data_IF_158527292951
#
_entry.id   IF_158527292951
#
_cell.length_a   1.000
_cell.length_b   1.000
_cell.length_c   1.000
_cell.angle_alpha   90.00
_cell.angle_beta   90.00
_cell.angle_gamma   90.00
#
_symmetry.space_group_name_H-M   'P 1'
#
loop_
_entity.id
_entity.type
_entity.pdbx_description
1 polymer ?
#
# COMPACT_ATOMS: atom_id res chain seq x y z
N UNK A 1 38.37 -6.91 12.85
CA UNK A 1 38.04 -5.08 12.43
C UNK A 1 36.56 -5.40 12.58
N UNK A 2 35.44 -4.90 13.25
CA UNK A 2 34.57 -5.33 12.69
C UNK A 2 33.84 -3.98 12.26
N UNK A 3 33.19 -4.06 10.81
CA UNK A 3 32.81 -3.06 10.37
C UNK A 3 31.84 -2.53 11.15
N UNK A 4 31.80 -1.58 11.42
CA UNK A 4 30.54 -0.64 12.26
C UNK A 4 29.26 -0.98 10.95
N UNK A 5 27.77 -1.21 11.22
CA UNK A 5 26.56 -1.29 10.78
C UNK A 5 26.54 0.21 10.27
N UNK A 6 26.82 0.09 8.73
CA UNK A 6 26.01 1.38 7.55
C UNK A 6 25.12 1.16 7.73
N UNK A 7 24.16 1.93 7.70
CA UNK A 7 22.42 2.19 7.94
C UNK A 7 21.92 1.22 6.89
N UNK A 8 21.41 -0.05 6.93
CA UNK A 8 21.10 -0.62 6.21
C UNK A 8 19.57 0.35 4.73
N UNK A 9 19.82 0.40 4.12
CA UNK A 9 18.74 1.36 3.08
C UNK A 9 17.63 0.79 2.98
N UNK A 10 16.85 0.96 3.04
CA UNK A 10 15.52 0.30 2.55
C UNK A 10 15.29 0.11 1.06
N UNK A 11 15.23 -0.91 0.77
CA UNK A 11 14.89 -1.39 -1.00
C UNK A 11 13.89 -0.43 -1.09
N UNK A 12 12.86 -0.81 -0.38
CA UNK A 12 11.99 -0.24 -0.92
C UNK A 12 11.71 1.81 -0.98
N UNK A 13 12.92 1.99 0.36
CA UNK A 13 13.32 3.79 0.26
C UNK A 13 13.98 3.85 -0.83
N UNK A 14 14.85 3.28 -1.71
CA UNK A 14 15.64 3.36 -2.51
C UNK A 14 14.86 3.55 -3.51
N UNK A 15 14.24 2.57 -4.10
CA UNK A 15 12.88 2.23 -5.13
C UNK A 15 11.91 3.69 -5.74
N UNK A 16 11.51 4.11 -4.04
CA UNK A 16 11.01 5.33 -4.19
C UNK A 16 11.28 6.47 -4.41
N UNK A 17 13.05 6.65 -4.17
CA UNK A 17 13.74 7.54 -4.30
C UNK A 17 14.44 7.87 -6.00
N UNK A 18 14.55 6.54 -6.74
CA UNK A 18 14.30 6.25 -8.25
C UNK A 18 13.29 7.26 -8.49
N UNK A 19 12.31 7.49 -7.83
CA UNK A 19 10.68 7.94 -8.43
C UNK A 19 10.50 10.01 -8.35
N UNK A 20 12.33 10.07 -7.56
CA UNK A 20 11.91 11.62 -6.56
C UNK A 20 11.41 12.35 -7.66
N UNK A 21 12.06 12.73 -9.25
CA UNK A 21 11.94 13.54 -10.64
C UNK A 21 10.40 13.19 -10.66
N UNK A 22 10.02 11.88 -10.89
CA UNK A 22 8.49 12.48 -10.82
C UNK A 22 7.80 12.99 -10.34
N UNK A 23 7.84 12.87 -8.71
CA UNK A 23 7.36 13.47 -7.20
C UNK A 23 7.59 14.95 -7.64
N UNK A 24 8.82 15.17 -8.03
CA UNK A 24 8.56 16.77 -8.39
C UNK A 24 8.04 17.36 -9.56
N UNK A 25 8.00 16.68 -10.67
CA UNK A 25 7.09 16.98 -11.49
C UNK A 25 5.32 16.53 -11.48
N UNK A 26 4.79 16.02 -10.10
CA UNK A 26 3.31 16.06 -9.81
C UNK A 26 3.55 16.96 -9.12
N UNK A 27 4.89 17.70 -8.27
CA UNK A 27 4.47 19.03 -7.50
C UNK A 27 4.28 20.45 -8.00
N UNK A 28 4.71 20.46 -9.09
CA UNK A 28 5.16 21.34 -10.20
C UNK A 28 3.75 21.82 -10.82
N UNK A 29 2.95 20.21 -11.26
CA UNK A 29 1.73 20.18 -11.90
C UNK A 29 0.63 20.59 -11.18
N UNK A 30 0.57 20.15 -9.78
CA UNK A 30 -0.25 20.81 -8.68
C UNK A 30 -0.07 22.34 -8.59
N UNK A 31 1.30 22.52 -8.34
CA UNK A 31 1.12 24.17 -8.28
C UNK A 31 0.50 24.74 -9.44
N UNK A 32 0.92 24.28 -10.65
CA UNK A 32 -0.09 24.96 -11.44
C UNK A 32 -1.67 25.00 -12.06
N UNK A 33 -2.04 23.40 -11.18
CA UNK A 33 -3.69 23.48 -11.55
C UNK A 33 -3.91 24.58 -10.04
N UNK A 34 -3.74 24.29 -9.19
CA UNK A 34 -4.34 24.93 -8.26
C UNK A 34 -3.97 26.72 -8.38
N UNK A 35 -2.81 27.18 -9.13
CA UNK A 35 -3.16 28.22 -9.85
C UNK A 35 -4.49 28.74 -10.76
N UNK A 36 -4.29 27.48 -11.44
CA UNK A 36 -5.70 27.45 -12.62
C UNK A 36 -7.09 27.77 -11.43
N UNK A 37 -6.84 26.40 -10.83
CA UNK A 37 -8.48 26.62 -10.06
C UNK A 37 -8.68 28.03 -9.49
N UNK A 38 -8.42 29.15 -9.59
CA UNK A 38 -8.53 30.68 -9.16
C UNK A 38 -9.20 31.18 -10.58
N UNK A 39 -9.16 30.52 -11.83
CA UNK A 39 -9.66 31.12 -12.93
C UNK A 39 -11.40 30.96 -12.50
N UNK A 40 -12.20 29.83 -12.10
CA UNK A 40 -13.57 29.89 -11.83
C UNK A 40 -13.51 31.59 -10.77
N UNK A 41 -12.77 31.93 -9.92
CA UNK A 41 -12.96 33.08 -8.74
C UNK A 41 -12.94 34.32 -9.67
N UNK A 42 -11.94 34.37 -10.40
CA UNK A 42 -11.65 35.62 -10.69
C UNK A 42 -12.70 35.42 -11.76
N UNK A 43 -12.95 34.79 -13.06
CA UNK A 43 -13.98 35.07 -13.92
C UNK A 43 -15.49 35.34 -13.31
N UNK A 44 -16.09 34.86 -11.92
CA UNK A 44 -17.45 35.34 -11.83
C UNK A 44 -16.71 36.57 -11.13
N UNK A 45 -15.65 37.14 -10.49
CA UNK A 45 -15.38 38.32 -10.23
C UNK A 45 -15.78 39.22 -11.59
N UNK A 46 -14.87 39.23 -12.52
CA UNK A 46 -15.08 40.17 -13.56
C UNK A 46 -16.25 40.12 -14.42
N UNK A 47 -17.05 39.33 -14.26
CA UNK A 47 -18.45 39.14 -14.77
C UNK A 47 -19.47 40.01 -13.80
N UNK A 48 -19.24 39.50 -12.53
CA UNK A 48 -20.64 40.79 -11.85
C UNK A 48 -19.84 42.13 -11.19
N UNK A 49 -18.49 42.65 -11.71
CA UNK A 49 -18.13 43.62 -11.04
C UNK A 49 -17.57 44.51 -12.35
N UNK A 50 -17.46 43.83 -13.36
CA UNK A 50 -17.09 44.97 -15.00
C UNK A 50 -18.00 44.49 -16.22
N UNK A 51 -18.66 43.22 -16.34
CA UNK A 51 -19.05 42.85 -17.42
C UNK A 51 -20.63 43.09 -17.29
N UNK A 52 -21.57 43.19 -15.93
CA UNK A 52 -22.84 43.23 -16.06
C UNK A 52 -23.11 44.91 -15.50
N UNK A 53 -22.29 45.74 -14.78
CA UNK A 53 -22.62 47.35 -15.36
C UNK A 53 -22.20 47.52 -16.27
N UNK A 54 -21.10 47.33 -17.21
CA UNK A 54 -20.65 47.71 -18.69
C UNK A 54 -21.71 47.41 -19.80
N UNK A 55 -22.50 46.28 -19.27
CA UNK A 55 -23.47 45.34 -20.39
C UNK A 55 -22.45 45.18 -21.98
N UNK A 56 -21.29 45.12 -21.52
CA UNK A 56 -20.52 44.67 -22.77
C UNK A 56 -20.34 43.25 -23.30
N UNK A 57 -21.08 43.28 -24.04
CA UNK A 57 -20.85 41.50 -24.84
C UNK A 57 -19.67 41.05 -25.60
N UNK A 58 -18.99 42.04 -26.37
CA UNK A 58 -17.12 41.41 -26.52
C UNK A 58 -16.40 41.23 -25.25
N UNK A 59 -16.86 41.78 -24.33
CA UNK A 59 -16.04 41.65 -23.33
C UNK A 59 -16.23 40.26 -22.56
N UNK A 60 -17.52 39.75 -22.37
CA UNK A 60 -17.78 38.49 -22.14
C UNK A 60 -17.03 37.43 -22.98
N UNK A 61 -17.32 37.65 -23.75
CA UNK A 61 -16.78 36.88 -24.85
C UNK A 61 -15.16 36.54 -25.11
N UNK A 62 -14.80 37.45 -24.63
CA UNK A 62 -13.39 37.49 -24.53
C UNK A 62 -12.95 36.83 -23.41
N UNK A 63 -13.71 36.86 -22.11
CA UNK A 63 -13.63 36.41 -20.72
C UNK A 63 -13.79 34.76 -20.98
N UNK A 64 -15.19 34.53 -21.94
CA UNK A 64 -15.59 33.24 -21.52
C UNK A 64 -14.32 31.89 -22.97
N UNK A 65 -13.80 33.05 -23.42
CA UNK A 65 -12.93 32.15 -24.27
C UNK A 65 -11.74 32.26 -23.59
N UNK A 66 -11.06 32.79 -23.07
CA UNK A 66 -9.58 33.10 -21.78
C UNK A 66 -10.10 31.83 -20.94
N UNK A 67 -11.25 32.08 -19.82
CA UNK A 67 -11.93 30.60 -19.09
C UNK A 67 -11.61 29.29 -19.70
N UNK A 68 -12.64 29.07 -20.82
CA UNK A 68 -12.59 28.09 -21.31
C UNK A 68 -10.91 27.29 -21.99
N UNK A 69 -10.41 28.17 -22.66
CA UNK A 69 -8.61 28.06 -22.52
C UNK A 69 -7.91 27.24 -21.61
N UNK A 70 -7.91 28.09 -20.20
CA UNK A 70 -7.71 27.62 -19.26
C UNK A 70 -7.69 26.76 -18.35
N UNK A 71 -9.58 26.54 -18.31
CA UNK A 71 -10.30 25.20 -18.45
C UNK A 71 -9.68 23.98 -19.04
N UNK A 72 -9.07 24.12 -20.58
CA UNK A 72 -8.57 23.02 -20.98
C UNK A 72 -7.17 22.55 -21.33
N UNK A 73 -6.53 23.47 -20.57
CA UNK A 73 -4.85 23.84 -20.26
C UNK A 73 -5.26 22.80 -19.06
N UNK A 74 -5.81 23.19 -17.74
CA UNK A 74 -6.09 22.83 -16.62
C UNK A 74 -6.33 21.30 -16.61
N UNK A 75 -7.33 20.84 -17.30
CA UNK A 75 -8.22 19.44 -17.79
C UNK A 75 -6.63 18.58 -18.19
N UNK A 76 -6.17 18.89 -19.04
CA UNK A 76 -4.76 18.60 -19.65
C UNK A 76 -3.77 18.26 -18.17
N UNK A 77 -3.32 19.35 -17.78
CA UNK A 77 -2.67 19.00 -16.39
C UNK A 77 -3.08 18.09 -15.45
N UNK A 78 -3.87 17.86 -15.22
CA UNK A 78 -4.53 16.57 -14.37
C UNK A 78 -4.99 15.02 -14.90
N UNK A 79 -4.74 15.41 -15.85
CA UNK A 79 -4.62 14.06 -16.87
C UNK A 79 -3.31 13.36 -16.86
N UNK A 80 -2.28 14.51 -17.06
CA UNK A 80 -1.01 14.06 -16.82
C UNK A 80 -0.38 13.70 -15.93
N UNK A 81 -0.96 14.53 -14.66
CA UNK A 81 -0.73 14.38 -13.35
C UNK A 81 -0.81 12.77 -12.83
N UNK A 82 -2.28 12.15 -13.47
CA UNK A 82 -2.61 11.12 -13.01
C UNK A 82 -1.87 10.36 -13.49
N UNK A 83 -1.80 10.25 -14.81
CA UNK A 83 -0.89 9.31 -15.62
C UNK A 83 0.65 8.89 -15.24
N UNK A 84 1.21 10.59 -14.99
CA UNK A 84 2.25 10.45 -14.18
C UNK A 84 2.39 9.39 -12.85
N UNK A 85 1.48 9.73 -11.80
CA UNK A 85 1.06 8.74 -10.45
C UNK A 85 0.67 7.86 -10.99
N UNK A 86 0.27 6.71 -11.82
CA UNK A 86 0.28 5.77 -12.24
C UNK A 86 1.39 4.78 -12.63
N UNK A 87 2.26 5.57 -13.45
CA UNK A 87 3.67 5.55 -13.60
C UNK A 87 4.47 5.50 -12.24
N UNK A 88 4.51 6.22 -11.62
CA UNK A 88 5.00 5.70 -10.33
C UNK A 88 4.99 4.44 -9.60
N UNK A 89 3.27 4.47 -9.99
CA UNK A 89 3.21 2.74 -8.82
C UNK A 89 3.59 1.98 -9.47
N UNK A 90 3.78 1.53 -10.84
CA UNK A 90 3.99 0.85 -12.00
C UNK A 90 5.82 0.60 -11.97
N UNK A 91 6.45 1.85 -11.67
CA UNK A 91 7.68 1.60 -11.35
C UNK A 91 8.07 1.14 -10.33
N UNK A 92 7.37 1.32 -9.26
CA UNK A 92 7.86 1.26 -8.00
C UNK A 92 7.56 -0.72 -8.10
N UNK A 93 6.23 -0.91 -8.76
CA UNK A 93 6.01 -2.69 -8.73
C UNK A 93 6.81 -3.74 -9.30
N UNK A 94 7.75 -2.97 -10.77
CA UNK A 94 8.32 -3.60 -11.80
C UNK A 94 10.06 -3.62 -10.80
N UNK A 95 10.41 -2.31 -9.80
CA UNK A 95 11.59 -2.40 -9.32
C UNK A 95 11.51 -3.62 -7.77
N UNK A 96 10.10 -4.00 -7.37
CA UNK A 96 9.85 -5.02 -5.93
C UNK A 96 9.65 -5.81 -6.36
N UNK A 97 8.65 -6.44 -7.47
CA UNK A 97 8.07 -7.66 -7.57
C UNK A 97 8.94 -8.70 -7.73
N UNK A 98 10.00 -8.89 -8.40
CA UNK A 98 10.73 -9.93 -8.28
C UNK A 98 11.31 -10.64 -7.36
N UNK A 99 11.42 -9.47 -6.29
CA UNK A 99 12.55 -9.49 -4.89
C UNK A 99 11.63 -9.98 -4.05
N UNK A 100 10.33 -9.75 -4.39
CA UNK A 100 8.69 -9.79 -3.14
C UNK A 100 8.60 -11.20 -3.46
N UNK A 101 8.21 -11.70 -4.71
CA UNK A 101 7.78 -12.79 -4.92
C UNK A 101 9.19 -14.12 -4.46
N UNK A 102 10.51 -13.98 -4.77
CA UNK A 102 11.58 -14.18 -3.96
C UNK A 102 11.05 -14.83 -2.68
N UNK A 103 10.83 -13.65 -1.74
CA UNK A 103 10.54 -13.72 -0.70
C UNK A 103 9.39 -14.21 0.02
N UNK A 104 8.01 -14.20 -1.09
CA UNK A 104 7.18 -15.25 -1.07
C UNK A 104 7.48 -16.30 -0.73
N UNK A 105 7.93 -17.49 -1.84
CA UNK A 105 8.64 -18.49 -1.96
C UNK A 105 9.64 -18.97 -0.84
N UNK A 106 10.09 -18.08 -0.75
CA UNK A 106 11.40 -18.73 0.60
C UNK A 106 10.69 -18.36 2.48
N UNK A 107 9.89 -17.76 2.28
CA UNK A 107 9.11 -17.22 3.48
C UNK A 107 8.92 -18.43 4.22
N UNK A 108 8.49 -19.52 3.59
CA UNK A 108 7.73 -20.84 4.39
C UNK A 108 9.17 -21.74 4.49
N UNK A 109 10.44 -22.11 3.74
CA UNK A 109 11.28 -22.44 4.12
C UNK A 109 11.86 -21.88 5.49
N UNK A 110 11.81 -20.63 5.66
CA UNK A 110 12.45 -20.42 6.92
C UNK A 110 11.46 -20.15 8.61
N UNK A 111 10.19 -19.95 8.36
CA UNK A 111 9.58 -19.55 9.18
C UNK A 111 8.52 -20.93 9.44
N UNK A 112 8.38 -21.62 9.22
CA UNK A 112 7.52 -22.97 8.91
C UNK A 112 6.12 -22.45 8.52
N UNK A 113 5.43 -23.62 7.72
CA UNK A 113 3.92 -23.23 7.02
C UNK A 113 3.08 -22.67 7.99
N UNK A 114 2.87 -21.61 8.83
CA UNK A 114 1.93 -21.26 9.40
C UNK A 114 1.35 -20.01 8.90
N UNK A 115 2.69 -19.47 7.81
CA UNK A 115 2.60 -17.94 7.58
C UNK A 115 1.65 -17.44 6.74
N UNK A 116 1.56 -16.08 6.73
CA UNK A 116 0.95 -15.69 5.59
C UNK A 116 0.73 -15.22 4.25
N UNK A 117 1.07 -16.66 3.41
CA UNK A 117 0.74 -16.92 1.94
C UNK A 117 1.37 -15.93 1.44
N UNK A 118 0.13 -15.04 0.36
CA UNK A 118 0.26 -14.44 -0.29
C UNK A 118 0.27 -12.55 0.24
N UNK A 119 0.14 -12.72 1.69
CA UNK A 119 0.63 -11.56 1.87
C UNK A 119 1.18 -10.56 1.42
N UNK A 120 2.74 -10.71 1.39
CA UNK A 120 3.83 -9.65 0.89
C UNK A 120 3.34 -8.91 -0.75
N UNK A 121 2.84 -9.72 -1.34
CA UNK A 121 2.34 -9.33 -2.80
C UNK A 121 1.12 -8.44 -2.63
N UNK A 122 0.00 -8.83 -1.82
CA UNK A 122 -1.32 -8.20 -1.74
C UNK A 122 -1.01 -6.54 -0.83
N UNK A 123 0.56 -6.99 0.13
CA UNK A 123 0.76 -5.37 0.56
C UNK A 123 1.85 -4.46 -0.56
N UNK A 124 2.32 -5.04 -1.41
CA UNK A 124 2.81 -4.23 -2.93
C UNK A 124 2.12 -4.15 -3.72
N UNK A 125 0.93 -4.53 -3.77
CA UNK A 125 -0.35 -4.11 -4.51
C UNK A 125 -1.27 -3.12 -3.93
N UNK A 126 -1.48 -2.46 -2.26
CA UNK A 126 -1.95 -1.71 -1.96
C UNK A 126 -1.02 -0.69 -1.79
N UNK A 127 0.01 -0.55 -1.60
CA UNK A 127 1.29 0.47 -1.98
C UNK A 127 1.17 0.82 -3.41
N UNK A 128 0.87 0.21 -4.57
CA UNK A 128 0.88 0.34 -5.73
C UNK A 128 -0.53 1.32 -5.86
N UNK A 129 -1.33 0.81 -5.24
CA UNK A 129 -2.80 1.22 -5.73
C UNK A 129 -3.01 2.50 -5.11
N UNK A 130 -2.34 3.02 -4.02
CA UNK A 130 -2.60 4.02 -3.16
C UNK A 130 -1.26 4.88 -4.46
N UNK A 131 0.05 4.79 -4.49
CA UNK A 131 0.49 5.78 -5.14
C UNK A 131 0.01 5.81 -6.98
N UNK A 132 -1.07 5.07 -7.32
CA UNK A 132 -1.22 5.55 -8.71
C UNK A 132 -2.69 5.77 -8.85
N UNK A 133 -3.30 6.15 -7.08
CA UNK A 133 -4.85 6.70 -7.39
C UNK A 133 -4.09 8.06 -6.97
N UNK A 134 -5.66 9.06 -7.18
CA UNK A 134 -5.42 10.62 -6.57
C UNK A 134 -5.02 11.03 -4.96
N UNK A 135 -5.03 9.86 -4.02
CA UNK A 135 -4.35 10.22 -3.05
C UNK A 135 -3.07 11.08 -2.72
N UNK A 136 -1.97 10.25 -3.48
CA UNK A 136 -0.57 11.40 -3.07
C UNK A 136 -0.95 12.66 -3.77
N UNK A 137 -1.95 13.07 -4.68
CA UNK A 137 -1.96 14.67 -5.41
C UNK A 137 -2.76 15.49 -4.30
N UNK A 138 -3.46 14.88 -3.40
CA UNK A 138 -4.33 15.56 -2.43
C UNK A 138 -3.09 15.78 -1.41
N UNK A 139 -2.52 15.04 -1.14
CA UNK A 139 -1.16 15.66 -0.03
C UNK A 139 -0.06 16.88 -0.81
N UNK A 140 -0.35 16.68 -1.97
CA UNK A 140 0.68 18.06 -2.52
C UNK A 140 -0.44 19.53 -3.23
N UNK A 141 -1.50 19.34 -2.90
CA UNK A 141 -2.46 19.90 -3.12
C UNK A 141 -2.90 20.96 -1.44
N UNK A 142 -2.99 20.04 -0.43
CA UNK A 142 -2.91 20.47 1.25
C UNK A 142 -2.44 21.87 1.26
N UNK A 143 -0.84 22.08 0.38
CA UNK A 143 -0.30 23.86 0.78
C UNK A 143 -0.67 24.32 0.28
N UNK A 144 -1.46 24.60 -0.58
CA UNK A 144 -2.20 25.35 -1.56
C UNK A 144 -3.66 25.95 -0.02
N UNK A 145 -4.38 25.43 0.50
CA UNK A 145 -5.24 25.93 1.54
C UNK A 145 -4.92 27.10 1.98
N UNK A 146 -3.66 27.21 2.56
CA UNK A 146 -3.23 28.63 3.46
C UNK A 146 -3.71 29.85 2.10
N UNK A 147 -2.99 29.54 0.86
CA UNK A 147 -3.16 30.33 -0.19
C UNK A 147 -4.52 31.12 -0.61
N UNK A 148 -5.50 29.56 -0.59
CA UNK A 148 -7.23 30.28 -1.04
C UNK A 148 -7.53 31.05 0.36
N UNK A 149 -7.28 30.80 1.53
CA UNK A 149 -7.40 30.96 2.84
C UNK A 149 -7.03 32.75 2.60
N UNK A 150 -5.61 33.28 2.60
CA UNK A 150 -5.26 34.17 2.05
C UNK A 150 -5.97 35.38 1.39
N UNK A 151 -6.43 34.49 0.29
CA UNK A 151 -7.11 35.22 -0.94
C UNK A 151 -8.23 35.55 -0.70
N UNK A 152 -8.85 34.39 -0.04
CA UNK A 152 -10.74 35.21 1.00
C UNK A 152 -10.37 36.07 2.01
N UNK A 153 -9.26 36.39 2.97
CA UNK A 153 -8.94 38.00 3.54
C UNK A 153 -8.56 39.26 2.66
N UNK A 154 -7.65 38.68 1.69
CA UNK A 154 -7.48 40.11 0.65
C UNK A 154 -8.91 40.54 0.35
N UNK A 155 -9.63 39.47 -0.07
CA UNK A 155 -11.46 40.14 -0.87
C UNK A 155 -11.99 40.71 0.59
N UNK A 156 -12.44 40.56 1.90
CA UNK A 156 -12.49 40.97 3.00
C UNK A 156 -12.29 40.18 4.29
N UNK A 157 -11.96 40.79 5.78
CA UNK A 157 -11.66 40.11 6.62
C UNK A 157 -12.79 38.94 7.29
N UNK A 158 -13.82 39.75 7.12
CA UNK A 158 -15.45 38.33 7.79
C UNK A 158 -15.25 37.18 6.60
N UNK A 159 -14.89 37.10 5.76
CA UNK A 159 -15.18 36.02 4.39
C UNK A 159 -13.88 35.41 5.11
N UNK A 160 -12.82 35.92 5.10
CA UNK A 160 -11.43 35.74 5.82
C UNK A 160 -11.74 34.59 6.61
N UNK A 161 -12.49 35.41 7.63
CA UNK A 161 -12.51 34.25 9.09
C UNK A 161 -13.36 33.55 8.94
N UNK A 162 -14.81 34.06 8.21
CA UNK A 162 -15.63 33.12 8.02
C UNK A 162 -15.05 31.70 7.56
N UNK A 163 -14.39 31.46 6.73
CA UNK A 163 -14.04 30.10 5.94
C UNK A 163 -13.16 29.77 6.27
N UNK A 164 -12.13 30.37 7.56
CA UNK A 164 -11.17 29.92 8.52
C UNK A 164 -11.50 29.03 9.69
N UNK A 165 -12.70 29.62 9.97
CA UNK A 165 -13.76 28.99 10.83
C UNK A 165 -14.17 27.80 10.80
N UNK A 166 -14.76 27.78 9.57
CA UNK A 166 -15.17 26.30 8.37
C UNK A 166 -13.81 25.45 8.31
N UNK A 167 -12.88 25.92 7.89
CA UNK A 167 -11.83 25.21 7.70
C UNK A 167 -11.64 24.47 8.85
N UNK A 168 -11.33 25.11 10.02
CA UNK A 168 -10.94 24.14 11.25
C UNK A 168 -12.31 23.40 12.08
N UNK A 169 -13.07 23.83 11.57
CA UNK A 169 -14.71 22.58 11.95
C UNK A 169 -14.54 21.89 10.74
N UNK A 170 -14.10 21.80 9.69
CA UNK A 170 -13.54 20.46 8.74
C UNK A 170 -12.73 19.44 9.27
N UNK A 171 -11.56 20.45 9.34
CA UNK A 171 -10.19 19.67 9.74
C UNK A 171 -10.30 18.87 10.86
N UNK A 172 -11.09 19.41 12.07
CA UNK A 172 -10.94 18.60 13.19
C UNK A 172 -12.67 17.53 13.15
N UNK A 173 -13.42 18.05 12.34
CA UNK A 173 -14.36 16.67 12.25
C UNK A 173 -13.38 15.45 11.54
N UNK A 174 -12.50 15.65 10.34
CA UNK A 174 -11.96 14.86 9.70
C UNK A 174 -11.27 13.84 10.69
N UNK A 175 -10.30 14.69 11.38
CA UNK A 175 -9.43 13.98 12.73
C UNK A 175 -10.10 13.34 13.51
N UNK A 176 -11.61 13.58 14.02
CA UNK A 176 -12.25 13.02 14.70
C UNK A 176 -12.91 11.50 14.05
N UNK A 177 -13.53 11.79 12.79
CA UNK A 177 -13.55 10.82 11.87
C UNK A 177 -12.45 9.46 11.45
N UNK A 178 -11.44 10.25 11.61
CA UNK A 178 -9.78 9.28 11.87
C UNK A 178 -9.78 8.38 12.64
N UNK A 179 -10.06 9.04 13.99
CA UNK A 179 -9.77 8.33 15.71
C UNK A 179 -11.22 7.38 15.96
N UNK A 180 -12.30 7.94 15.28
CA UNK A 180 -13.60 7.07 15.63
C UNK A 180 -13.87 5.67 14.69
N UNK A 181 -13.14 5.78 13.33
CA UNK A 181 -13.19 5.36 12.86
C UNK A 181 -12.14 3.80 12.51
N UNK A 182 -10.84 4.53 12.91
CA UNK A 182 -9.41 3.75 12.60
C UNK A 182 -9.81 2.38 13.61
N UNK A 183 -10.40 2.18 14.71
CA UNK A 183 -10.16 0.58 15.56
C UNK A 183 -11.81 -0.14 14.92
N UNK A 184 -13.46 0.30 14.64
CA UNK A 184 -14.01 -0.85 13.64
C UNK A 184 -13.04 -1.13 12.59
N UNK A 185 -12.46 -0.10 11.89
CA UNK A 185 -11.66 -0.72 10.75
C UNK A 185 -10.76 -1.55 10.82
N UNK A 186 -9.98 -1.70 11.94
CA UNK A 186 -8.53 -2.69 12.56
C UNK A 186 -9.52 -3.97 12.57
N UNK A 187 -10.75 -4.10 13.39
CA UNK A 187 -11.72 -4.71 13.80
C UNK A 187 -12.02 -5.58 12.61
N UNK A 188 -12.61 -5.12 11.81
CA UNK A 188 -13.14 -5.26 10.31
C UNK A 188 -12.22 -6.60 9.45
N UNK A 189 -10.89 -5.59 10.03
CA UNK A 189 -9.90 -6.12 9.03
C UNK A 189 -9.56 -7.64 9.48
N UNK A 190 -9.43 -7.52 10.45
CA UNK A 190 -9.06 -8.79 11.73
C UNK A 190 -9.91 -9.83 11.07
N UNK A 191 -11.22 -9.57 11.10
CA UNK A 191 -12.41 -10.86 11.32
C UNK A 191 -12.60 -11.17 9.74
N UNK A 192 -12.16 -10.15 8.29
CA UNK A 192 -12.02 -10.63 7.37
C UNK A 192 -11.05 -11.27 7.33
N UNK A 193 -9.51 -11.47 7.89
CA UNK A 193 -8.88 -12.45 7.74
C UNK A 193 -8.82 -13.62 8.10
N UNK A 194 -9.44 -13.62 9.63
CA UNK A 194 -10.08 -15.21 9.99
C UNK A 194 -11.18 -15.95 9.15
N UNK A 195 -11.98 -15.08 8.58
CA UNK A 195 -12.71 -15.58 7.81
C UNK A 195 -12.20 -16.47 6.64
N UNK A 196 -10.82 -15.59 6.13
CA UNK A 196 -10.29 -15.82 4.55
C UNK A 196 -9.50 -17.01 4.95
N UNK A 197 -8.93 -17.30 5.95
CA UNK A 197 -7.95 -18.40 6.82
C UNK A 197 -8.65 -19.93 6.87
N UNK A 198 -9.85 -19.63 7.57
CA UNK A 198 -10.66 -20.41 7.47
C UNK A 198 -11.18 -21.35 6.25
N UNK A 199 -11.40 -20.54 5.21
CA UNK A 199 -11.86 -20.68 3.78
C UNK A 199 -10.82 -21.42 3.09
N UNK A 200 -9.72 -21.14 2.94
CA UNK A 200 -8.31 -21.44 2.86
C UNK A 200 -7.90 -22.95 3.35
N UNK A 201 -8.11 -22.84 4.59
CA UNK A 201 -7.11 -23.68 5.61
C UNK A 201 -8.70 -24.81 5.20
N UNK A 202 -9.91 -24.47 4.72
CA UNK A 202 -10.86 -25.75 4.11
C UNK A 202 -10.75 -26.25 2.63
N UNK A 203 -10.22 -25.74 1.99
CA UNK A 203 -10.13 -25.52 0.74
C UNK A 203 -8.11 -26.52 0.25
N UNK A 204 -7.77 -26.85 1.46
CA UNK A 204 -6.51 -27.38 1.33
C UNK A 204 -6.52 -28.78 1.63
N UNK A 205 -8.30 -29.11 2.86
CA UNK A 205 -8.37 -29.94 3.51
C UNK A 205 -9.48 -30.34 2.65
N UNK A 206 -9.97 -29.94 1.97
CA UNK A 206 -11.48 -30.53 1.14
C UNK A 206 -11.34 -31.88 0.90
N UNK A 207 -10.59 -32.90 0.36
CA UNK A 207 -10.60 -34.55 0.18
C UNK A 207 -10.99 -35.01 2.07
N UNK A 208 -10.41 -34.47 3.08
CA UNK A 208 -10.57 -34.69 3.83
C UNK A 208 -12.01 -34.58 5.00
N UNK A 209 -12.46 -33.47 4.50
CA UNK A 209 -13.67 -33.25 5.07
C UNK A 209 -14.52 -33.72 4.12
N UNK A 210 -14.75 -33.83 3.03
CA UNK A 210 -15.66 -34.56 2.34
C UNK A 210 -16.28 -36.05 2.77
N UNK A 211 -14.40 -36.78 2.87
CA UNK A 211 -14.49 -38.17 3.29
C UNK A 211 -15.31 -38.57 4.44
N UNK A 212 -14.93 -37.23 5.61
CA UNK A 212 -15.46 -37.68 6.91
C UNK A 212 -16.79 -36.75 6.73
N UNK A 213 -17.43 -36.68 6.30
CA UNK A 213 -19.17 -36.38 5.91
C UNK A 213 -18.94 -34.41 7.52
N UNK A 214 -17.81 -33.94 7.38
CA UNK A 214 -17.83 -32.79 7.50
C UNK A 214 -17.73 -31.41 7.29
N UNK A 215 -18.73 -31.26 5.83
CA UNK A 215 -19.13 -30.30 5.43
C UNK A 215 -19.69 -29.11 5.74
N UNK A 216 -20.90 -29.80 6.18
CA UNK A 216 -21.87 -29.08 6.97
C UNK A 216 -21.60 -28.08 8.23
N UNK A 217 -20.77 -28.78 8.61
CA UNK A 217 -20.38 -28.50 10.07
C UNK A 217 -19.45 -27.31 9.69
N UNK A 218 -18.43 -27.38 8.81
CA UNK A 218 -17.69 -26.55 8.60
C UNK A 218 -18.46 -25.36 7.98
N UNK A 219 -19.20 -25.54 7.22
CA UNK A 219 -20.05 -24.49 7.01
C UNK A 219 -20.93 -23.32 7.90
N UNK A 220 -21.30 -24.49 8.52
CA UNK A 220 -21.94 -23.49 9.70
C UNK A 220 -20.90 -22.42 10.96
N UNK A 221 -19.95 -22.96 10.61
CA UNK A 221 -18.74 -22.42 11.37
C UNK A 221 -18.07 -21.21 10.43
N UNK A 222 -18.15 -21.11 8.95
CA UNK A 222 -18.01 -20.44 8.23
C UNK A 222 -18.62 -19.07 8.34
N UNK A 223 -20.23 -19.71 7.97
CA UNK A 223 -21.01 -18.43 8.18
C UNK A 223 -21.18 -17.79 9.78
N UNK A 224 -21.06 -18.32 10.64
CA UNK A 224 -20.17 -18.10 12.36
C UNK A 224 -19.60 -16.77 11.92
N UNK A 225 -18.39 -17.23 11.42
CA UNK A 225 -17.09 -16.29 10.67
C UNK A 225 -17.97 -15.16 10.56
N UNK A 226 -18.41 -15.18 9.23
CA UNK A 226 -18.88 -14.20 8.00
C UNK A 226 -19.95 -13.79 8.34
N UNK A 227 -20.66 -13.76 9.19
CA UNK A 227 -21.91 -12.78 10.16
C UNK A 227 -20.88 -12.19 10.97
N UNK A 228 -20.09 -12.61 11.87
CA UNK A 228 -18.83 -11.82 12.78
C UNK A 228 -17.99 -10.88 11.44
N UNK A 229 -17.69 -11.24 10.96
CA UNK A 229 -17.36 -10.28 9.56
C UNK A 229 -18.25 -8.90 9.18
N UNK A 230 -19.27 -9.40 8.73
CA UNK A 230 -20.53 -8.40 8.22
C UNK A 230 -20.85 -7.45 9.41
N UNK A 231 -21.11 -7.93 10.44
CA UNK A 231 -21.91 -6.80 11.59
C UNK A 231 -20.29 -5.96 11.27
N UNK A 232 -19.35 -6.17 11.70
CA UNK A 232 -17.48 -5.60 12.00
C UNK A 232 -17.83 -4.77 11.37
N UNK A 233 -17.68 -5.01 9.66
CA UNK A 233 -17.80 -4.15 8.05
C UNK A 233 -18.35 -3.18 8.24
N UNK A 234 -19.99 -3.87 8.82
CA UNK A 234 -21.12 -2.10 9.10
C UNK A 234 -20.99 -1.65 9.84
N UNK A 235 -20.50 -1.71 11.38
CA UNK A 235 -20.24 -0.65 12.27
C UNK A 235 -19.34 0.13 11.88
N UNK A 236 -17.73 -0.61 11.04
CA UNK A 236 -16.95 0.43 10.44
C UNK A 236 -17.90 1.27 9.30
N UNK A 237 -18.47 0.90 8.14
CA UNK A 237 -19.04 1.43 7.07
C UNK A 237 -20.20 2.62 7.84
N UNK A 238 -20.61 2.06 8.99
CA UNK A 238 -21.64 3.43 9.55
C UNK A 238 -21.11 4.23 10.56
N UNK A 239 -20.22 3.84 10.95
CA UNK A 239 -19.43 5.17 11.99
C UNK A 239 -18.52 6.14 10.54
N UNK A 240 -17.97 5.09 9.72
CA UNK A 240 -17.18 6.42 8.37
C UNK A 240 -18.42 7.56 7.86
N UNK A 241 -19.41 6.50 7.66
CA UNK A 241 -20.47 7.13 6.55
C UNK A 241 -21.48 8.33 6.84
N UNK A 242 -21.56 7.81 8.75
CA UNK A 242 -22.28 9.14 9.52
C UNK A 242 -21.79 10.32 9.89
N UNK A 243 -20.34 9.88 10.10
CA UNK A 243 -19.27 10.96 9.83
C UNK A 243 -18.92 11.61 8.75
N UNK A 244 -19.20 10.96 7.55
CA UNK A 244 -18.88 11.35 6.08
C UNK A 244 -20.14 12.44 5.61
N UNK A 245 -21.15 12.09 6.28
CA UNK A 245 -22.42 12.63 6.34
C UNK A 245 -22.28 14.18 7.17
N UNK A 246 -22.31 14.11 8.32
CA UNK A 246 -21.73 15.26 9.01
C UNK A 246 -20.77 16.40 8.30
N UNK A 247 -19.86 15.94 7.98
CA UNK A 247 -19.24 16.44 7.05
C UNK A 247 -19.39 17.07 5.93
N UNK A 248 -20.23 16.25 4.86
CA UNK A 248 -20.90 17.05 3.78
C UNK A 248 -22.22 18.15 4.01
N UNK A 249 -22.75 17.66 5.08
CA UNK A 249 -23.96 18.99 5.31
C UNK A 249 -23.07 19.69 6.39
N UNK A 250 -22.09 20.32 6.81
CA UNK A 250 -21.03 20.93 7.77
C UNK A 250 -20.41 22.05 6.05
N UNK A 251 -20.24 21.39 5.57
CA UNK A 251 -19.64 22.33 4.05
C UNK A 251 -21.01 22.98 3.41
N UNK A 252 -21.78 22.07 3.16
CA UNK A 252 -22.98 22.55 2.76
C UNK A 252 -23.39 24.37 3.67
N UNK A 253 -23.69 24.05 5.00
CA UNK A 253 -23.68 24.74 6.12
C UNK A 253 -22.63 26.35 5.66
N UNK A 254 -21.44 25.86 5.75
CA UNK A 254 -20.31 26.64 5.78
C UNK A 254 -20.25 27.67 4.24
N UNK A 255 -20.62 26.89 2.90
CA UNK A 255 -20.41 27.50 1.78
C UNK A 255 -21.95 28.73 2.16
N UNK A 256 -22.88 28.36 2.34
CA UNK A 256 -24.36 28.87 2.56
C UNK A 256 -23.80 29.96 3.65
N UNK A 257 -23.24 29.87 4.90
CA UNK A 257 -22.46 30.95 5.67
C UNK A 257 -21.64 31.73 4.74
N UNK A 258 -21.01 31.90 4.26
CA UNK A 258 -20.04 32.98 2.88
C UNK A 258 -20.61 33.54 2.55
N UNK A 259 -21.70 32.88 1.72
CA UNK A 259 -22.69 33.37 0.88
C UNK A 259 -23.38 34.30 2.01
N UNK A 260 -23.96 34.05 2.70
CA UNK A 260 -25.12 35.17 3.66
C UNK A 260 -24.18 36.29 4.43
N UNK A 261 -22.23 36.22 5.01
CA UNK A 261 -21.92 37.07 5.26
C UNK A 261 -21.58 37.85 4.01
N UNK A 262 -21.10 37.18 2.72
CA UNK A 262 -21.04 38.15 1.40
C UNK A 262 -21.93 39.48 1.55
N UNK A 263 -23.64 38.73 1.33
CA UNK A 263 -24.51 39.42 1.04
C UNK A 263 -24.80 40.82 2.22
N UNK A 264 -24.53 40.26 3.47
CA UNK A 264 -24.51 41.46 4.53
C UNK A 264 -23.53 42.36 4.52
N UNK A 265 -21.95 41.86 4.13
CA UNK A 265 -21.38 42.73 3.48
C UNK A 265 -21.80 44.04 2.44
N UNK A 266 -22.19 43.11 1.19
CA UNK A 266 -23.13 43.85 0.32
C UNK A 266 -24.04 45.07 0.13
N UNK A 267 -24.91 44.37 1.02
CA UNK A 267 -26.07 45.73 2.05
C UNK A 267 -24.94 46.77 2.60
N UNK A 268 -24.31 46.41 3.37
CA UNK A 268 -23.46 47.43 3.80
C UNK A 268 -22.72 48.36 2.63
N UNK A 269 -22.68 48.12 1.54
CA UNK A 269 -21.59 48.54 0.69
C UNK A 269 -20.09 48.40 1.13
N UNK A 270 -20.15 47.33 1.82
CA UNK A 270 -18.47 46.92 2.05
C UNK A 270 -17.67 45.77 1.28
N UNK A 271 -18.38 45.59 0.45
CA UNK A 271 -18.00 44.70 -0.52
C UNK A 271 -18.81 44.77 -2.14
N UNK A 272 -18.41 43.73 -3.43
CA UNK A 272 -19.60 43.76 -3.88
C UNK A 272 -19.58 42.75 -4.46
N UNK A 273 -21.03 42.49 -5.64
CA UNK A 273 -21.50 41.04 -5.92
C UNK A 273 -20.50 39.85 -6.09
N UNK A 274 -19.77 40.35 -7.15
CA UNK A 274 -18.57 39.51 -7.49
C UNK A 274 -18.03 39.14 -6.37
N UNK A 275 -17.33 39.92 -5.19
CA UNK A 275 -16.76 39.28 -4.20
C UNK A 275 -17.11 38.07 -3.83
N UNK A 276 -19.03 38.47 -3.30
CA UNK A 276 -19.40 37.48 -2.46
C UNK A 276 -19.21 35.53 -3.45
N UNK A 277 -19.16 35.82 -4.91
CA UNK A 277 -19.07 34.96 -5.23
C UNK A 277 -17.87 33.83 -5.92
N UNK A 278 -17.34 34.72 -5.72
CA UNK A 278 -15.99 34.24 -5.64
C UNK A 278 -15.56 34.21 -4.68
N UNK A 279 -16.27 34.83 -3.23
CA UNK A 279 -15.13 33.94 -1.95
C UNK A 279 -15.81 32.62 -1.84
N UNK A 280 -17.33 32.64 -2.54
CA UNK A 280 -18.14 31.15 -2.17
C UNK A 280 -17.34 29.95 -3.09
N UNK A 281 -16.83 30.15 -4.37
CA UNK A 281 -16.15 29.69 -4.62
C UNK A 281 -15.08 29.37 -4.24
N UNK A 282 -14.16 30.02 -4.02
CA UNK A 282 -12.59 29.79 -3.37
C UNK A 282 -13.16 29.43 -2.06
N UNK A 283 -13.78 29.31 -0.97
CA UNK A 283 -13.93 28.75 0.29
C UNK A 283 -13.45 27.56 -0.21
N UNK A 284 -14.81 27.22 -1.16
CA UNK A 284 -14.64 25.45 -1.65
C UNK A 284 -14.04 24.74 -1.79
N UNK A 285 -13.11 25.83 -3.14
CA UNK A 285 -12.02 24.87 -3.13
C UNK A 285 -10.73 25.17 -2.14
N UNK A 286 -10.48 25.97 -1.41
CA UNK A 286 -9.75 26.05 -0.68
C UNK A 286 -9.88 24.06 0.42
N UNK A 287 -11.09 23.74 0.44
CA UNK A 287 -11.84 22.84 1.29
C UNK A 287 -11.26 21.25 0.68
N UNK A 288 -11.46 21.87 -0.64
CA UNK A 288 -11.09 20.54 -1.38
C UNK A 288 -10.29 19.27 -1.47
N UNK A 289 -8.82 20.00 -1.32
CA UNK A 289 -7.51 19.09 -1.18
C UNK A 289 -7.64 18.18 0.43
N UNK A 290 -8.66 18.85 1.78
CA UNK A 290 -9.16 18.03 2.76
C UNK A 290 -10.21 16.97 2.61
N UNK A 291 -11.11 17.18 1.35
CA UNK A 291 -12.10 16.47 1.50
C UNK A 291 -11.62 14.92 0.65
N UNK A 292 -10.56 15.16 -0.70
CA UNK A 292 -9.92 14.05 -1.35
C UNK A 292 -8.44 13.43 -0.08
N UNK A 293 -8.19 14.24 0.67
CA UNK A 293 -7.38 13.59 1.61
C UNK A 293 -8.20 12.43 2.53
N UNK A 294 -9.27 12.89 2.78
CA UNK A 294 -10.51 12.04 3.47
C UNK A 294 -10.77 11.00 3.12
N UNK A 295 -11.36 11.21 1.45
CA UNK A 295 -11.23 9.96 0.49
C UNK A 295 -10.86 9.15 0.43
N UNK A 296 -9.74 9.42 0.27
CA UNK A 296 -8.16 8.42 0.24
C UNK A 296 -7.11 8.08 1.73
N UNK A 297 -7.96 8.80 2.31
CA UNK A 297 -6.99 8.09 3.85
C UNK A 297 -7.12 6.67 4.45
N UNK A 298 -8.23 6.10 4.03
CA UNK A 298 -8.38 4.74 4.35
C UNK A 298 -7.40 4.05 3.21
N UNK A 299 -7.34 4.54 2.12
CA UNK A 299 -5.97 3.94 0.94
C UNK A 299 -4.72 4.11 1.95
N UNK A 300 -4.24 5.46 2.26
CA UNK A 300 -3.24 6.01 2.74
C UNK A 300 -2.73 5.00 3.46
N UNK A 301 -3.79 4.96 5.02
CA UNK A 301 -3.28 3.90 6.45
C UNK A 301 -2.76 2.39 5.79
N UNK A 302 -3.53 1.41 4.90
CA UNK A 302 -3.65 0.65 4.23
C UNK A 302 -2.58 0.66 3.39
N UNK A 303 -2.17 1.28 2.66
CA UNK A 303 -0.66 1.73 2.00
C UNK A 303 0.52 1.49 2.94
N UNK A 304 0.43 2.51 3.86
CA UNK A 304 1.43 2.58 5.34
C UNK A 304 1.48 1.37 6.20
N UNK A 305 0.28 0.67 6.32
CA UNK A 305 0.82 -0.50 7.01
C UNK A 305 1.77 -1.42 6.04
N UNK A 306 1.32 -1.96 5.02
CA UNK A 306 1.79 -2.72 4.01
C UNK A 306 3.23 -2.58 3.62
N UNK A 307 3.43 -0.73 3.90
CA UNK A 307 4.90 -0.78 3.74
C UNK A 307 5.29 -0.95 4.87
N UNK A 308 5.30 -0.34 6.51
CA UNK A 308 6.21 -1.51 6.92
C UNK A 308 6.10 -2.69 7.36
N UNK A 309 4.96 -3.54 6.95
CA UNK A 309 5.03 -4.99 7.12
C UNK A 309 6.47 -5.14 5.98
N UNK A 310 6.14 -4.90 4.41
CA UNK A 310 6.61 -5.18 3.80
C UNK A 310 8.72 -4.96 3.88
N UNK A 311 8.42 -3.67 4.20
CA UNK A 311 10.10 -3.63 4.56
C UNK A 311 10.49 -4.20 5.77
N UNK A 312 9.65 -4.56 6.84
CA UNK A 312 10.77 -5.28 7.96
C UNK A 312 10.83 -6.93 7.26
N UNK A 313 9.86 -7.28 6.69
CA UNK A 313 10.13 -8.47 5.91
C UNK A 313 11.64 -8.41 4.95
N UNK A 314 11.57 -7.62 3.80
CA UNK A 314 12.68 -7.47 2.90
C UNK A 314 13.87 -7.53 4.17
N UNK A 315 13.72 -6.58 5.15
CA UNK A 315 15.12 -6.60 6.02
C UNK A 315 15.77 -7.73 7.22
N UNK A 316 14.28 -8.66 6.83
CA UNK A 316 14.84 -10.17 7.51
C UNK A 316 15.16 -11.02 6.91
N UNK A 317 14.80 -11.07 5.25
CA UNK A 317 15.26 -11.79 4.28
C UNK A 317 16.65 -10.79 3.29
N UNK A 318 17.55 -10.85 3.90
CA UNK A 318 18.28 -9.87 2.75
C UNK A 318 18.53 -10.52 1.12
N UNK A 319 18.68 -9.20 0.22
CA UNK A 319 18.99 -10.04 -1.43
C UNK A 319 20.09 -10.88 -1.33
N UNK A 320 20.12 -11.83 -2.26
CA UNK A 320 20.68 -13.20 -2.46
C UNK A 320 22.18 -12.15 -2.69
N UNK A 321 23.05 -12.56 -2.01
CA UNK A 321 24.84 -12.17 -3.04
C UNK A 321 25.07 -13.09 -4.13
N UNK A 322 25.15 -12.67 -4.89
CA UNK A 322 25.39 -13.26 -6.09
C UNK A 322 26.95 -14.31 -5.57
N UNK A 323 26.90 -15.29 -5.79
CA UNK A 323 27.70 -16.32 -5.32
C UNK A 323 28.75 -16.46 -5.90
N UNK A 324 30.05 -17.14 -5.45
CA UNK A 324 31.08 -17.24 -6.16
C UNK A 324 30.97 -18.41 -7.27
N UNK A 325 31.06 -18.22 -8.60
CA UNK A 325 31.46 -19.42 -9.17
C UNK A 325 32.10 -20.36 -9.39
N UNK A 326 31.23 -21.62 -8.61
CA UNK A 326 31.94 -22.62 -8.25
C UNK A 326 32.01 -24.09 -9.05
N UNK A 327 33.02 -24.79 -9.74
CA UNK A 327 32.82 -25.53 -10.57
C UNK A 327 32.56 -26.97 -10.61
N UNK A 328 31.44 -27.09 -11.55
CA UNK A 328 30.33 -28.67 -11.44
C UNK A 328 30.63 -29.83 -10.43
N UNK A 329 29.75 -30.15 -9.40
CA UNK A 329 30.38 -30.65 -8.46
C UNK A 329 30.32 -32.35 -8.87
N UNK A 330 31.03 -33.68 -9.02
CA UNK A 330 31.37 -34.83 -9.80
C UNK A 330 31.64 -35.33 -9.05
N UNK A 331 31.86 -35.57 -7.57
CA UNK A 331 33.39 -36.88 -7.15
C UNK A 331 32.56 -37.07 -5.82
N UNK A 332 31.99 -35.93 -4.83
CA UNK A 332 31.45 -36.54 -3.61
C UNK A 332 30.77 -36.20 -2.94
N UNK A 333 29.24 -35.99 -1.96
CA UNK A 333 28.50 -35.55 -1.29
C UNK A 333 29.51 -35.80 0.20
N UNK A 334 29.21 -34.67 1.20
CA UNK A 334 29.95 -34.95 2.45
C UNK A 334 28.85 -34.42 3.60
N UNK A 335 28.64 -34.95 4.25
CA UNK A 335 27.90 -34.38 5.47
C UNK A 335 28.68 -34.61 6.90
N UNK A 336 28.56 -33.42 7.48
CA UNK A 336 29.60 -33.22 8.13
C UNK A 336 28.76 -33.15 9.84
N UNK A 337 28.42 -33.91 10.61
CA UNK A 337 27.70 -33.86 12.42
C UNK A 337 26.81 -33.17 11.58
N UNK A 338 25.74 -33.41 10.97
CA UNK A 338 24.40 -32.21 10.97
C UNK A 338 23.31 -32.90 11.54
N UNK A 339 22.90 -31.51 12.28
CA UNK A 339 21.90 -31.64 13.11
C UNK A 339 20.72 -30.76 12.25
N UNK A 340 19.41 -31.03 12.53
CA UNK A 340 18.59 -30.37 11.67
C UNK A 340 17.11 -30.08 12.65
N UNK A 341 16.69 -28.66 12.85
CA UNK A 341 15.40 -28.41 13.35
C UNK A 341 14.62 -27.66 12.35
N UNK A 342 13.44 -28.27 12.25
CA UNK A 342 12.18 -27.90 11.21
C UNK A 342 11.96 -26.39 11.31
N UNK A 343 11.81 -26.01 10.24
CA UNK A 343 11.55 -24.53 10.18
C UNK A 343 10.53 -23.48 10.86
N UNK A 344 10.49 -23.09 11.99
CA UNK A 344 9.99 -22.10 12.83
C UNK A 344 9.64 -22.90 14.39
N UNK A 345 10.05 -24.43 14.43
CA UNK A 345 10.30 -25.24 15.35
C UNK A 345 11.60 -24.87 16.19
N UNK A 346 11.95 -25.26 17.55
CA UNK A 346 12.76 -25.74 18.63
C UNK A 346 13.80 -26.33 18.72
N UNK A 347 13.09 -27.59 18.26
CA UNK A 347 13.07 -29.30 18.64
C UNK A 347 14.02 -29.61 17.71
N UNK A 348 15.15 -30.15 17.63
CA UNK A 348 16.08 -31.51 17.14
C UNK A 348 15.34 -32.18 16.71
N UNK A 349 15.17 -32.82 15.63
CA UNK A 349 15.08 -34.07 15.23
C UNK A 349 15.68 -34.74 14.44
N UNK A 350 16.64 -34.45 13.59
CA UNK A 350 17.72 -35.26 13.08
C UNK A 350 19.14 -34.50 14.12
N UNK A 351 19.87 -35.32 14.83
CA UNK A 351 20.90 -35.26 15.04
C UNK A 351 22.25 -35.74 14.84
N UNK A 352 23.26 -35.09 14.62
CA UNK A 352 24.78 -35.64 14.37
C UNK A 352 24.71 -36.39 13.36
N UNK A 353 24.42 -36.13 12.38
CA UNK A 353 24.45 -37.51 11.13
C UNK A 353 26.23 -37.30 10.63
N UNK A 354 26.50 -38.09 10.18
CA UNK A 354 28.17 -37.84 9.33
C UNK A 354 27.58 -39.07 8.44
N UNK A 355 28.06 -38.85 7.37
CA UNK A 355 28.78 -39.98 6.36
C UNK A 355 29.25 -38.93 5.09
N UNK A 356 29.46 -39.97 4.25
CA UNK A 356 30.09 -39.45 2.46
C UNK A 356 29.61 -40.35 1.43
N UNK A 357 29.47 -40.06 0.54
CA UNK A 357 28.83 -40.79 -1.41
C UNK A 357 29.18 -39.93 -1.93
N UNK A 358 30.39 -41.07 -2.51
CA UNK A 358 31.19 -40.53 -3.91
C UNK A 358 30.33 -41.12 -4.69
N UNK A 359 30.22 -40.43 -6.05
CA UNK A 359 29.82 -40.03 -7.23
C UNK A 359 29.32 -41.91 -7.83
N UNK A 360 28.21 -42.14 -8.18
CA UNK A 360 27.96 -43.46 -9.10
C UNK A 360 27.62 -44.22 -7.30
N UNK A 361 27.47 -44.11 -6.45
CA UNK A 361 26.84 -44.84 -5.26
C UNK A 361 25.46 -44.09 -4.39
N UNK A 362 24.64 -44.99 -3.87
CA UNK A 362 23.27 -44.48 -3.45
C UNK A 362 23.19 -44.59 -2.18
N UNK A 363 22.38 -44.52 -1.49
CA UNK A 363 22.57 -44.42 0.13
C UNK A 363 21.37 -44.34 -0.15
N UNK A 364 20.65 -45.83 1.05
CA UNK A 364 19.22 -46.30 1.02
C UNK A 364 18.90 -45.41 2.86
N UNK A 365 18.20 -44.71 2.81
CA UNK A 365 17.58 -43.66 4.41
C UNK A 365 15.91 -44.64 4.93
N UNK A 366 16.31 -45.53 5.77
CA UNK A 366 15.27 -46.46 6.93
C UNK A 366 14.91 -46.35 8.02
N UNK A 367 13.39 -46.59 8.30
CA UNK A 367 13.66 -46.17 9.64
C UNK A 367 12.05 -45.74 9.95
N UNK A 368 11.40 -45.75 11.10
CA UNK A 368 9.62 -45.98 11.27
C UNK A 368 9.09 -44.29 11.25
N UNK A 369 7.98 -44.14 10.71
CA UNK A 369 7.19 -42.89 10.22
C UNK A 369 7.47 -42.09 11.72
N UNK A 370 8.15 -40.44 11.00
CA UNK A 370 8.08 -39.62 12.00
C UNK A 370 9.58 -39.65 12.29
N UNK A 371 10.73 -40.97 12.28
CA UNK A 371 12.02 -40.82 12.51
C UNK A 371 12.89 -39.68 11.75
N UNK A 372 12.50 -38.73 11.20
CA UNK A 372 13.19 -37.83 10.49
C UNK A 372 13.69 -37.70 9.32
N UNK A 373 13.36 -38.53 8.30
CA UNK A 373 14.06 -39.29 6.95
C UNK A 373 13.79 -38.07 6.33
N UNK A 374 12.64 -37.68 5.75
CA UNK A 374 12.39 -36.40 5.39
C UNK A 374 13.11 -34.86 5.59
N UNK A 375 13.45 -34.92 6.44
CA UNK A 375 14.18 -33.63 6.77
C UNK A 375 15.39 -33.38 7.22
N UNK A 376 16.32 -34.94 7.07
CA UNK A 376 17.53 -34.97 6.67
C UNK A 376 17.57 -34.67 5.17
N UNK A 377 16.23 -35.26 4.20
CA UNK A 377 16.95 -35.36 2.71
C UNK A 377 16.66 -33.72 2.46
N UNK A 378 15.39 -32.80 3.15
CA UNK A 378 15.17 -31.67 2.55
C UNK A 378 16.44 -31.04 3.04
N UNK A 379 17.34 -31.58 4.23
CA UNK A 379 18.79 -30.64 4.56
C UNK A 379 20.29 -30.95 3.31
N UNK A 380 20.31 -32.50 3.04
CA UNK A 380 20.85 -32.81 2.19
C UNK A 380 20.93 -32.02 0.44
N UNK A 381 19.61 -31.53 0.55
CA UNK A 381 19.20 -31.01 -1.34
C UNK A 381 19.36 -29.24 -1.12
N UNK A 382 19.62 -28.67 0.33
CA UNK A 382 19.62 -27.41 0.26
C UNK A 382 18.55 -26.54 0.47
N UNK A 383 17.47 -27.36 0.74
CA UNK A 383 16.18 -26.46 1.02
C UNK A 383 15.95 -26.19 2.56
N UNK A 384 16.19 -26.84 3.68
CA UNK A 384 16.40 -26.46 5.06
C UNK A 384 18.11 -26.39 5.47
N UNK A 385 18.28 -25.33 6.28
CA UNK A 385 19.41 -25.34 6.29
C UNK A 385 20.05 -25.95 8.06
N UNK A 386 21.60 -26.65 8.60
CA UNK A 386 21.23 -27.38 9.23
C UNK A 386 21.66 -26.42 10.44
N UNK A 387 20.84 -26.81 11.75
CA UNK A 387 21.78 -25.82 13.06
C UNK A 387 23.12 -26.06 13.24
N UNK A 388 23.25 -27.02 13.30
CA UNK A 388 24.88 -27.59 13.26
C UNK A 388 25.28 -28.49 11.87
N UNK A 389 26.64 -28.47 11.70
CA UNK A 389 27.51 -29.11 10.52
C UNK A 389 27.29 -28.56 9.46
N UNK A 390 27.67 -29.33 8.54
CA UNK A 390 27.65 -28.64 7.05
C UNK A 390 27.11 -30.09 5.99
N UNK A 391 26.24 -29.56 5.18
CA UNK A 391 26.39 -30.80 3.85
C UNK A 391 27.64 -29.82 2.49
N UNK A 392 28.56 -30.53 2.05
CA UNK A 392 29.14 -30.45 1.25
C UNK A 392 29.04 -31.69 -0.02
N UNK A 393 29.54 -30.83 -1.64
CA UNK A 393 29.78 -31.27 -2.60
C UNK A 393 30.62 -30.81 -3.09
N UNK A 394 31.63 -31.71 -3.26
CA UNK A 394 33.16 -31.73 -3.72
C UNK A 394 34.12 -30.33 -2.95
N UNK A 395 33.60 -30.62 -1.30
CA UNK A 395 34.28 -30.05 -0.36
C UNK A 395 33.99 -28.84 -0.02
N UNK A 396 32.80 -27.61 -1.09
CA UNK A 396 32.24 -26.72 -0.79
C UNK A 396 30.96 -27.03 -0.44
N UNK A 397 30.96 -25.92 0.92
CA UNK A 397 29.78 -26.35 1.43
C UNK A 397 27.76 -25.30 0.69
N UNK A 398 26.45 -26.30 0.72
CA UNK A 398 25.74 -25.82 -0.05
C UNK A 398 25.20 -24.50 0.13
N UNK A 399 25.46 -23.73 1.30
CA UNK A 399 25.12 -22.38 1.44
C UNK A 399 26.29 -21.39 0.63
N UNK A 400 27.94 -22.21 -0.19
CA UNK A 400 28.58 -20.94 -0.64
C UNK A 400 27.74 -21.22 -2.25
N UNK A 401 26.68 -22.43 -2.67
CA UNK A 401 26.27 -22.30 -3.88
C UNK A 401 24.74 -21.20 -4.16
N UNK A 402 25.17 -20.59 -5.10
CA UNK A 402 23.57 -20.38 -5.51
C UNK A 402 22.42 -21.24 -5.83
N UNK A 403 21.41 -20.69 -5.67
CA UNK A 403 19.74 -21.50 -5.60
C UNK A 403 19.79 -22.47 -7.33
N UNK A 404 20.13 -21.70 -8.20
CA UNK A 404 20.23 -21.52 -9.09
C UNK A 404 21.37 -22.17 -10.22
N UNK A 405 22.46 -22.20 -9.21
CA UNK A 405 23.35 -23.18 -9.72
C UNK A 405 23.07 -24.58 -9.43
N UNK A 406 23.29 -24.44 -8.27
CA UNK A 406 23.25 -25.95 -7.13
C UNK A 406 21.73 -26.67 -8.20
N UNK A 407 20.37 -26.18 -8.44
CA UNK A 407 19.13 -26.81 -9.09
C UNK A 407 19.88 -26.98 -10.25
N UNK A 408 20.54 -27.14 -11.05
CA UNK A 408 21.32 -27.45 -12.12
C UNK A 408 21.81 -29.19 -11.92
N UNK A 409 22.43 -29.23 -10.53
CA UNK A 409 23.14 -30.61 -10.05
C UNK A 409 22.05 -31.35 -9.31
N UNK A 410 21.19 -30.83 -8.47
CA UNK A 410 20.13 -31.70 -7.60
C UNK A 410 18.99 -31.95 -8.42
N UNK A 411 18.78 -33.19 -8.57
CA UNK A 411 17.21 -33.61 -8.51
C UNK A 411 16.30 -33.67 -7.33
N UNK A 412 15.24 -33.00 -7.16
CA UNK A 412 14.67 -33.63 -5.68
C UNK A 412 12.80 -33.80 -6.49
N UNK A 413 12.47 -34.62 -6.01
CA UNK A 413 11.07 -35.71 -5.73
C UNK A 413 10.72 -35.41 -4.50
N UNK A 414 9.79 -34.65 -3.80
CA UNK A 414 9.19 -34.68 -2.98
C UNK A 414 8.25 -35.49 -2.69
N UNK A 415 7.20 -36.35 -1.55
CA UNK A 415 6.33 -36.81 -1.38
C UNK A 415 5.12 -36.57 -1.79
N UNK A 416 5.05 -35.24 -1.72
CA UNK A 416 3.70 -34.65 -2.34
C UNK A 416 4.40 -34.00 -3.74
N UNK A 417 4.14 -34.62 -4.76
CA UNK A 417 4.08 -33.74 -6.20
C UNK A 417 3.38 -32.97 -6.89
N UNK A 418 3.42 -31.26 -7.45
CA UNK A 418 2.43 -30.74 -7.83
C UNK A 418 3.50 -30.61 -8.99
N UNK A 419 2.76 -30.23 -10.32
CA UNK A 419 3.15 -30.16 -11.37
C UNK A 419 2.75 -28.61 -11.89
N UNK A 420 3.99 -28.05 -12.07
CA UNK A 420 3.41 -26.38 -13.11
C UNK A 420 3.36 -27.15 -14.53
N UNK A 421 2.21 -26.11 -14.62
CA UNK A 421 1.82 -25.73 -15.98
C UNK A 421 1.87 -24.97 -16.68
#
# INVERSE_FOLDING_TARGET
>A
MAAAPGVRRSELGDALRACRSAFIGVGLMSCMINLLYLTGSIFMLEIYDRVLPSRSIPTLVGLVILAGGLYVAQGILDLIRGRVLVRIGTSLDEALNARVFDTVVRLPLMVGGRNEGLQPLRDLDNVRSFLSSMGPGAFFDLPWLPLYLAICFAFHTLIGLTALVGAIILVTLTIITEFMSRAPAREAMGLAARRNDLAATSRRNAEVLVAMGMSGRLTKRWSEANEKYLSGNQRASDVAGGLGAIAKVMRMVLQSAVLAVGAYLVINQEATAGVIIAGSILSARALAPVDLAIAHWKGFVAARQSWHRLSRLLETLPAHTPPTLLQSPSKRLSVEAVSIVPPGDQKIIVQDVTFTLDAGNGLGVIGPSGSGKSSLVRALVGVWQPLRGKVRLDGAALDQWSSDVLGRHIGYLPQDVELFA
#
